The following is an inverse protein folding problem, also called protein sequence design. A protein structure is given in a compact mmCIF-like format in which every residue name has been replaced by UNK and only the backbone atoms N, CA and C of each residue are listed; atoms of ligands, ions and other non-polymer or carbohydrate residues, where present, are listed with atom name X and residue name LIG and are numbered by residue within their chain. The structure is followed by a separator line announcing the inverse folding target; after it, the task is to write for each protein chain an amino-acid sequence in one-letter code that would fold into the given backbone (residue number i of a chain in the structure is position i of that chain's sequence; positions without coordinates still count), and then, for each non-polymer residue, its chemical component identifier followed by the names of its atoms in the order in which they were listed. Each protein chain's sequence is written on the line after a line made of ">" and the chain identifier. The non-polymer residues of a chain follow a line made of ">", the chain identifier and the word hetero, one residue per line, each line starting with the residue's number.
data_IF_834196729563
#
_entry.id   IF_834196729563
#
_cell.length_a   1.000
_cell.length_b   1.000
_cell.length_c   1.000
_cell.angle_alpha   90.00
_cell.angle_beta   90.00
_cell.angle_gamma   90.00
#
_symmetry.space_group_name_H-M   'P 1'
#
loop_
_entity.id
_entity.type
_entity.pdbx_description
1 polymer ?
#
# COMPACT_ATOMS: atom_id res chain seq x y z
N UNK A 1 0.46 -8.73 -7.51
CA UNK A 1 0.43 -8.22 -5.99
C UNK A 1 0.66 -10.14 -5.82
N UNK A 2 1.77 -10.19 -4.81
CA UNK A 2 2.31 -11.57 -3.74
C UNK A 2 1.29 -10.92 -2.47
N UNK A 3 1.19 -12.75 -1.78
CA UNK A 3 1.45 -12.27 -0.75
C UNK A 3 1.58 -13.29 0.05
N UNK A 4 2.62 -13.19 1.18
CA UNK A 4 3.67 -14.39 1.55
C UNK A 4 3.39 -14.61 3.02
N UNK A 5 2.80 -13.42 3.82
CA UNK A 5 2.13 -13.71 5.25
C UNK A 5 0.92 -13.51 5.18
N UNK A 6 0.34 -13.28 6.50
CA UNK A 6 -0.94 -12.23 6.87
C UNK A 6 -0.65 -10.95 6.93
N UNK A 7 -1.35 -10.01 5.85
CA UNK A 7 -0.99 -8.64 5.69
C UNK A 7 -1.70 -7.70 7.34
N UNK A 8 -3.36 -8.83 7.23
CA UNK A 8 -3.42 -8.14 8.54
C UNK A 8 -3.29 -7.44 9.85
N UNK A 9 -2.13 -8.22 10.15
CA UNK A 9 -1.15 -8.11 11.36
C UNK A 9 -0.82 -6.59 11.39
N UNK A 10 -0.75 -6.14 10.28
CA UNK A 10 -0.16 -4.83 10.12
C UNK A 10 -1.28 -3.69 10.05
N UNK A 11 -2.13 -4.03 10.22
CA UNK A 11 -3.94 -2.78 10.03
C UNK A 11 -4.16 -2.29 11.58
N UNK A 12 -3.95 -1.17 12.03
CA UNK A 12 -4.05 -0.76 12.89
C UNK A 12 -5.77 -1.07 12.87
N UNK A 13 -6.38 -1.03 13.93
CA UNK A 13 -7.82 -1.37 14.91
C UNK A 13 -7.95 0.09 14.66
N UNK A 14 -7.32 1.15 15.06
CA UNK A 14 -7.78 2.65 15.60
C UNK A 14 -7.70 3.40 13.87
N UNK A 15 -6.73 2.83 12.75
CA UNK A 15 -6.56 3.49 11.78
C UNK A 15 -8.38 3.43 11.01
N UNK A 16 -8.74 4.45 10.85
CA UNK A 16 -10.12 4.43 9.34
C UNK A 16 -9.92 4.04 7.88
N UNK A 17 -8.42 4.75 7.91
CA UNK A 17 -7.81 3.67 6.44
C UNK A 17 -6.34 3.16 6.87
N UNK A 18 -6.00 2.40 6.09
CA UNK A 18 -4.98 1.76 5.84
C UNK A 18 -4.31 1.69 4.93
N UNK A 19 -3.09 2.32 3.61
CA UNK A 19 -2.80 2.61 2.98
C UNK A 19 -1.61 1.73 2.97
N UNK A 20 -1.21 1.19 1.69
CA UNK A 20 0.64 0.75 1.32
C UNK A 20 1.27 2.20 0.93
N UNK A 21 2.57 1.80 0.56
CA UNK A 21 3.19 3.14 0.24
C UNK A 21 4.46 3.06 -0.73
N UNK A 22 4.41 4.01 -1.41
CA UNK A 22 5.69 3.77 -2.87
C UNK A 22 6.96 3.78 -1.57
N UNK A 23 6.89 5.18 -1.11
CA UNK A 23 7.73 5.32 -0.12
C UNK A 23 7.13 5.38 1.26
N UNK A 24 8.01 4.91 1.86
CA UNK A 24 8.05 5.07 3.30
C UNK A 24 9.11 5.81 4.08
N UNK A 25 8.83 7.19 4.94
CA UNK A 25 9.81 7.71 5.36
C UNK A 25 9.97 7.57 6.83
N UNK A 26 9.22 6.30 7.65
CA UNK A 26 9.75 5.79 8.85
C UNK A 26 8.36 6.34 9.83
N UNK A 27 7.05 7.19 9.51
CA UNK A 27 6.21 7.61 11.17
C UNK A 27 5.16 6.96 9.92
N UNK A 28 4.14 5.95 10.18
CA UNK A 28 3.20 5.44 9.82
C UNK A 28 2.06 6.75 10.24
N UNK A 29 1.93 7.63 10.84
CA UNK A 29 0.83 8.69 10.60
C UNK A 29 1.84 9.89 9.60
N UNK A 30 2.48 9.72 9.48
CA UNK A 30 2.62 11.06 8.54
C UNK A 30 2.18 11.29 7.51
N UNK A 31 1.98 12.15 6.74
CA UNK A 31 0.92 12.51 5.94
C UNK A 31 2.11 13.15 4.76
N UNK A 32 3.23 12.57 4.77
CA UNK A 32 4.25 12.94 4.09
C UNK A 32 5.32 11.80 3.14
N UNK A 33 4.48 10.62 3.57
CA UNK A 33 4.86 9.70 2.73
C UNK A 33 3.92 9.60 1.32
N UNK A 34 4.65 8.79 0.56
CA UNK A 34 3.79 8.69 -0.28
C UNK A 34 2.91 7.15 -0.39
N UNK A 35 1.95 7.53 -0.36
CA UNK A 35 1.02 6.60 -0.18
C UNK A 35 0.84 5.80 -1.90
N UNK A 36 0.45 4.60 -1.89
CA UNK A 36 -0.32 3.82 -2.99
C UNK A 36 -1.39 3.34 -2.81
N UNK A 37 -2.08 3.82 -3.56
CA UNK A 37 -3.92 3.19 -3.48
C UNK A 37 -3.94 1.63 -3.67
N UNK A 38 -2.83 0.77 -4.45
CA UNK A 38 -2.50 -0.67 -4.93
C UNK A 38 -3.36 -1.75 -3.52
N UNK A 39 -3.17 -1.27 -2.49
CA UNK A 39 -4.15 -1.75 -1.42
C UNK A 39 -4.41 -0.77 -0.23
N UNK A 40 -5.47 -0.62 -0.51
CA UNK A 40 -6.17 0.31 0.54
C UNK A 40 -7.44 -0.88 2.00
N UNK A 41 -7.19 -0.48 3.05
CA UNK A 41 -8.14 -1.32 3.70
C UNK A 41 -8.61 -0.15 4.79
N UNK A 42 -9.85 -0.29 4.73
CA UNK A 42 -11.11 0.22 5.33
C UNK A 42 -12.68 -0.65 6.13
N UNK A 43 -12.20 -0.31 7.77
CA UNK A 43 -13.78 -1.06 8.25
C UNK A 43 -14.72 -0.09 7.75
N UNK A 44 -16.41 -0.95 7.20
CA UNK A 44 -17.41 -0.45 6.57
C UNK A 44 -17.85 0.83 7.50
N UNK A 45 -17.36 1.25 8.28
CA UNK A 45 -18.26 2.57 9.10
C UNK A 45 -18.49 3.76 8.62
N UNK A 46 -19.74 4.35 8.91
CA UNK A 46 -20.60 5.29 8.09
C UNK A 46 -19.62 6.45 7.65
N UNK A 47 -18.30 6.70 8.62
CA UNK A 47 -17.41 7.68 8.63
C UNK A 47 -16.83 7.76 7.29
N UNK A 48 -15.76 6.00 7.23
CA UNK A 48 -15.32 5.54 6.30
C UNK A 48 -15.77 5.67 5.00
N UNK A 49 -17.76 5.39 4.98
CA UNK A 49 -18.42 5.41 3.83
C UNK A 49 -18.44 6.81 2.89
N UNK A 50 -18.27 7.52 3.72
CA UNK A 50 -18.51 9.18 3.40
C UNK A 50 -17.29 9.46 2.94
N UNK A 51 -16.27 9.08 3.05
CA UNK A 51 -14.69 9.52 2.93
C UNK A 51 -14.21 8.95 1.54
N UNK A 52 -14.79 7.39 1.48
CA UNK A 52 -15.07 6.88 0.45
C UNK A 52 -15.44 7.48 -0.90
N UNK A 53 -16.28 8.27 -0.95
CA UNK A 53 -17.33 8.73 -1.55
C UNK A 53 -16.94 10.02 -1.88
N UNK A 54 -16.04 10.84 -0.91
CA UNK A 54 -15.58 11.74 -1.39
C UNK A 54 -14.31 11.90 -1.99
N UNK A 55 -13.38 10.60 -1.76
CA UNK A 55 -12.21 10.42 -2.10
C UNK A 55 -12.74 10.18 -3.87
N UNK A 56 -13.68 9.24 -4.22
CA UNK A 56 -14.42 9.09 -5.73
C UNK A 56 -14.54 10.39 -6.22
N UNK A 57 -15.69 11.64 -5.65
CA UNK A 57 -15.91 12.69 -5.74
C UNK A 57 -14.76 13.33 -6.71
N UNK A 58 -13.77 13.23 -5.93
CA UNK A 58 -12.87 14.48 -5.88
C UNK A 58 -12.25 14.09 -6.88
N UNK A 59 -12.39 12.71 -7.77
CA UNK A 59 -11.78 12.42 -9.34
C UNK A 59 -12.07 13.73 -10.16
N UNK A 60 -13.24 14.01 -10.13
CA UNK A 60 -13.58 14.67 -11.11
C UNK A 60 -13.28 16.73 -11.05
N UNK A 61 -12.43 16.63 -10.40
CA UNK A 61 -11.52 18.05 -9.94
C UNK A 61 -10.05 17.73 -10.46
N UNK A 62 -9.27 16.33 -10.95
CA UNK A 62 -8.41 16.14 -11.35
C UNK A 62 -8.52 14.68 -12.54
N UNK A 63 -9.40 15.60 -13.90
CA UNK A 63 -9.24 14.63 -14.50
C UNK A 63 -8.07 13.94 -15.45
N UNK A 64 -7.83 12.88 -16.42
CA UNK A 64 -6.35 11.99 -16.67
C UNK A 64 -6.01 11.31 -15.57
N UNK A 65 -6.04 11.54 -13.93
CA UNK A 65 -5.28 11.22 -13.35
C UNK A 65 -5.75 9.72 -12.50
N UNK A 66 -4.66 9.11 -11.79
CA UNK A 66 -5.16 7.58 -11.11
C UNK A 66 -5.36 8.13 -9.56
N UNK A 67 -6.16 6.96 -9.12
CA UNK A 67 -6.79 7.41 -7.85
C UNK A 67 -5.80 7.94 -6.68
N UNK A 68 -4.57 6.92 -7.21
CA UNK A 68 -3.16 7.11 -6.19
C UNK A 68 -3.11 8.61 -6.12
N UNK A 69 -3.35 9.16 -7.29
CA UNK A 69 -2.76 10.89 -7.48
C UNK A 69 -3.92 11.75 -6.78
N UNK A 70 -5.06 11.54 -7.17
CA UNK A 70 -6.15 11.82 -6.23
C UNK A 70 -5.92 11.90 -4.74
N UNK A 71 -5.84 10.69 -3.98
CA UNK A 71 -5.77 10.46 -3.19
C UNK A 71 -4.81 11.57 -2.82
N UNK A 72 -3.53 11.59 -2.94
CA UNK A 72 -2.18 12.34 -2.81
C UNK A 72 -2.72 13.88 -2.48
N UNK A 73 -3.32 14.47 -3.75
CA UNK A 73 -4.01 15.93 -3.72
C UNK A 73 -5.00 15.93 -2.91
N UNK A 74 -5.36 15.32 -1.87
CA UNK A 74 -6.82 15.88 -1.26
C UNK A 74 -6.38 15.11 0.09
N UNK A 75 -5.37 14.22 0.40
CA UNK A 75 -4.92 13.78 1.78
C UNK A 75 -5.47 14.66 2.99
N UNK A 76 -4.90 16.01 2.94
CA UNK A 76 -5.02 16.71 3.53
C UNK A 76 -6.42 17.54 4.14
N UNK A 77 -7.05 17.88 2.97
CA UNK A 77 -8.77 17.77 2.77
C UNK A 77 -9.30 16.65 3.77
N UNK A 78 -8.74 15.68 3.41
CA UNK A 78 -9.48 14.06 3.88
C UNK A 78 -9.44 14.12 5.69
N UNK A 79 -8.01 14.38 5.94
CA UNK A 79 -7.66 14.68 7.29
C UNK A 79 -8.58 15.67 7.85
N UNK A 80 -8.26 16.97 7.10
CA UNK A 80 -9.01 18.10 7.97
C UNK A 80 -11.04 18.12 8.01
N UNK A 81 -11.01 17.39 6.73
CA UNK A 81 -12.91 17.34 7.08
C UNK A 81 -13.21 16.17 7.60
N UNK A 82 -12.93 14.97 7.69
CA UNK A 82 -13.16 13.92 8.62
C UNK A 82 -12.74 13.95 9.90
N UNK A 83 -11.17 14.22 9.86
CA UNK A 83 -10.84 13.60 11.44
C UNK A 83 -10.02 12.41 10.66
N UNK A 84 -10.00 12.31 9.68
CA UNK A 84 -9.29 10.97 8.84
C UNK A 84 -8.30 10.33 9.52
N UNK A 85 -8.12 9.20 10.49
CA UNK A 85 -7.04 8.79 10.80
C UNK A 85 -6.68 7.81 9.96
N UNK A 86 -5.37 7.86 8.87
CA UNK A 86 -4.46 7.29 8.15
C UNK A 86 -3.67 6.48 8.80
N UNK A 87 -3.42 5.50 8.56
CA UNK A 87 -2.04 4.73 9.05
C UNK A 87 -1.49 4.07 7.29
N UNK A 88 -0.10 4.51 7.40
CA UNK A 88 1.02 4.31 6.03
C UNK A 88 1.28 3.07 6.55
N UNK A 89 1.34 1.51 5.64
CA UNK A 89 2.26 0.46 6.28
C UNK A 89 3.50 0.81 5.58
N UNK A 90 5.17 0.71 6.30
CA UNK A 90 5.79 0.24 5.81
C UNK A 90 6.38 -0.72 5.26
N UNK A 91 6.93 -0.08 4.15
CA UNK A 91 7.38 -1.05 3.10
C UNK A 91 8.67 -2.16 3.27
N UNK A 92 8.94 -2.21 4.38
CA UNK A 92 9.26 -3.86 5.08
C UNK A 92 8.39 -4.40 5.04
N UNK A 93 7.20 -4.26 5.31
CA UNK A 93 6.07 -5.59 5.53
C UNK A 93 5.25 -5.68 4.26
N UNK A 94 4.83 -4.07 3.14
CA UNK A 94 4.20 -4.25 2.15
C UNK A 94 5.69 -3.41 1.29
N UNK A 95 6.31 -4.40 0.57
CA UNK A 95 7.10 -4.18 -0.03
C UNK A 95 6.68 -4.05 -1.75
N UNK A 96 7.83 -3.17 -2.51
CA UNK A 96 7.55 -2.60 -3.99
C UNK A 96 8.75 -2.53 -4.60
N UNK A 97 8.64 -2.06 -5.28
CA UNK A 97 10.03 -1.84 -6.42
C UNK A 97 10.75 -0.42 -6.46
N UNK A 98 9.21 0.67 -5.73
CA UNK A 98 10.00 1.75 -5.35
C UNK A 98 11.41 2.38 -4.63
N UNK A 99 10.82 0.82 -3.29
CA UNK A 99 11.95 1.14 -2.17
C UNK A 99 12.13 -0.03 -1.98
N UNK A 100 13.14 -0.42 -2.88
CA UNK A 100 13.14 -2.31 -3.03
C UNK A 100 13.88 -2.48 -1.58
N UNK A 101 13.18 -2.94 -0.63
CA UNK A 101 13.74 -3.61 0.51
C UNK A 101 12.82 -5.60 0.31
N UNK A 102 13.64 -6.26 0.44
CA UNK A 102 13.18 -7.31 0.22
C UNK A 102 13.65 -8.41 1.42
N UNK A 103 13.42 -8.32 2.42
CA UNK A 103 13.27 -9.06 3.82
C UNK A 103 12.42 -10.15 4.02
N UNK A 104 12.36 -10.85 2.99
CA UNK A 104 11.57 -12.43 3.65
C UNK A 104 10.90 -12.82 4.63
N UNK A 105 11.81 -12.76 5.94
CA UNK A 105 11.56 -12.84 6.81
C UNK A 105 10.10 -12.15 7.62
N UNK A 106 10.12 -10.70 7.19
CA UNK A 106 9.31 -9.41 7.25
C UNK A 106 8.15 -9.38 6.51
N UNK A 107 8.42 -10.00 4.95
CA UNK A 107 7.44 -9.11 3.97
C UNK A 107 6.23 -9.88 4.38
N UNK A 108 5.43 -9.39 4.23
CA UNK A 108 4.01 -9.78 4.23
C UNK A 108 2.78 -9.89 2.71
N UNK A 109 3.38 -8.82 1.90
CA UNK A 109 3.26 -8.76 0.72
C UNK A 109 4.00 -7.85 0.05
N UNK A 110 3.41 -8.21 -1.35
CA UNK A 110 5.14 -7.64 -2.64
C UNK A 110 4.39 -6.40 -3.77
N UNK A 111 3.90 -5.57 -4.56
CA UNK A 111 3.76 -4.60 -5.12
C UNK A 111 4.22 -4.40 -6.13
N UNK A 112 3.99 -5.04 -7.36
CA UNK A 112 4.86 -3.90 -8.65
C UNK A 112 4.05 -2.90 -9.04
N UNK A 113 4.00 -1.58 -8.40
CA UNK A 113 3.19 -0.27 -8.50
C UNK A 113 3.72 0.50 -9.38
N UNK A 114 4.59 0.58 -9.18
CA UNK A 114 6.15 1.44 -9.83
C UNK A 114 6.66 1.14 -11.07
N UNK A 115 6.36 0.23 -11.51
CA UNK A 115 6.87 -0.42 -12.46
C UNK A 115 5.61 0.32 -13.96
N UNK A 116 6.31 0.42 -15.36
CA UNK A 116 5.35 1.03 -16.31
C UNK A 116 5.34 -0.51 -16.88
N UNK A 117 4.39 -0.68 -18.22
CA UNK A 117 4.55 -1.96 -18.93
C UNK A 117 4.40 -3.61 -18.50
N UNK A 118 3.65 -4.49 -18.78
CA UNK A 118 2.99 -5.33 -18.54
C UNK A 118 4.11 -6.36 -18.51
N UNK A 119 4.84 -6.66 -19.49
CA UNK A 119 6.33 -7.31 -19.48
C UNK A 119 6.99 -7.38 -18.72
N UNK A 120 7.60 -6.30 -18.07
CA UNK A 120 8.69 -5.86 -17.05
C UNK A 120 7.61 -5.83 -15.54
N UNK A 121 6.82 -5.63 -15.44
CA UNK A 121 5.93 -6.63 -14.42
C UNK A 121 5.85 -7.94 -14.39
N UNK A 122 5.81 -8.65 -15.60
CA UNK A 122 5.12 -10.45 -15.03
C UNK A 122 6.72 -10.69 -14.75
N UNK A 123 7.84 -10.05 -15.33
CA UNK A 123 9.57 -10.47 -15.69
C UNK A 123 9.67 -10.42 -14.03
N UNK A 124 9.17 -9.46 -13.21
CA UNK A 124 10.06 -9.11 -12.20
C UNK A 124 9.04 -9.98 -11.10
N UNK A 125 7.98 -9.83 -10.83
CA UNK A 125 7.04 -10.61 -10.19
C UNK A 125 7.44 -12.28 -10.22
N UNK A 126 7.88 -12.86 -11.41
CA UNK A 126 8.10 -13.97 -11.61
C UNK A 126 9.18 -14.12 -10.93
N UNK A 127 10.09 -13.24 -10.95
CA UNK A 127 11.85 -13.51 -9.85
C UNK A 127 11.44 -13.06 -8.51
N UNK A 128 10.37 -12.45 -8.34
CA UNK A 128 10.09 -12.61 -6.73
C UNK A 128 9.57 -13.83 -6.32
N UNK A 129 8.75 -14.50 -6.61
CA UNK A 129 8.48 -15.92 -6.59
C UNK A 129 9.04 -17.32 -6.54
N UNK A 130 10.16 -16.64 -7.15
CA UNK A 130 10.87 -17.75 -7.58
C UNK A 130 12.56 -17.60 -6.27
N UNK A 131 12.69 -16.16 -5.82
CA UNK A 131 13.12 -16.07 -4.55
C UNK A 131 12.64 -16.15 -3.48
N UNK A 132 11.26 -16.34 -3.62
CA UNK A 132 10.04 -16.48 -2.20
C UNK A 132 10.41 -17.94 -1.94
N UNK A 133 10.38 -18.86 -3.16
CA UNK A 133 10.39 -20.46 -3.06
C UNK A 133 12.14 -20.80 -2.53
N UNK A 134 12.95 -20.47 -3.44
CA UNK A 134 14.31 -20.72 -2.42
C UNK A 134 14.32 -20.27 -1.20
N UNK A 135 13.77 -19.09 -0.62
CA UNK A 135 13.60 -18.95 0.45
C UNK A 135 12.90 -19.79 1.50
N UNK A 136 11.54 -20.05 1.34
CA UNK A 136 11.23 -21.49 1.76
C UNK A 136 11.77 -22.60 1.63
N UNK A 137 12.39 -23.27 0.64
CA UNK A 137 13.17 -24.50 0.64
C UNK A 137 14.44 -24.62 1.81
N UNK A 138 15.04 -23.40 2.02
CA UNK A 138 16.53 -23.28 2.60
C UNK A 138 15.57 -23.52 4.37
N UNK A 139 14.98 -22.61 4.66
CA UNK A 139 14.03 -22.55 6.14
C UNK A 139 13.09 -23.76 5.88
N UNK A 140 12.68 -24.69 5.44
CA UNK A 140 12.18 -25.91 5.39
C UNK A 140 13.33 -27.42 6.21
N UNK A 141 13.91 -26.88 5.62
CA UNK A 141 14.98 -27.85 5.57
C UNK A 141 16.07 -27.27 7.11
N UNK A 142 16.06 -26.47 8.10
CA UNK A 142 16.29 -25.93 9.38
C UNK A 142 15.70 -26.82 9.88
#
# INVERSE_FOLDING_TARGET
>A
MMWFRNPFRHISVYADLTLATDIFYGNPEDHNNNPNTGLVFAKPTRKNIEVMKYWREARKRFPTTNEQTVYDKIKYELVSKFELKVQYVSTAYWGNFCQPQKNFTKLSTFHACCLTGLEMKLLLIKGVIEEWKMYKSINHNS
#
